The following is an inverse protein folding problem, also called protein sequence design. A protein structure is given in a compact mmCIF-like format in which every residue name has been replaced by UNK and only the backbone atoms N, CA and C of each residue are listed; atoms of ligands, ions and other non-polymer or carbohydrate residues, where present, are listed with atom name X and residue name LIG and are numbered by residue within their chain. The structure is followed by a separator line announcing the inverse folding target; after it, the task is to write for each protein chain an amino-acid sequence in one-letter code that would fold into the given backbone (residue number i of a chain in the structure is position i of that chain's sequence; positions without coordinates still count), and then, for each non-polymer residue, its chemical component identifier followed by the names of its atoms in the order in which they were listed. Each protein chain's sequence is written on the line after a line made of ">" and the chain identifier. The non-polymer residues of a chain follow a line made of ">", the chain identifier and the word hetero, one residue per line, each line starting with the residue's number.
data_IF_818259885845
#
_entry.id   IF_818259885845
#
_cell.length_a   1.000
_cell.length_b   1.000
_cell.length_c   1.000
_cell.angle_alpha   90.00
_cell.angle_beta   90.00
_cell.angle_gamma   90.00
#
_symmetry.space_group_name_H-M   'P 1'
#
loop_
_entity.id
_entity.type
_entity.pdbx_description
1 polymer ?
#
# COMPACT_ATOMS: atom_id res chain seq x y z
N UNK A 1 -36.56 18.61 -3.68
CA UNK A 1 -35.84 18.69 -4.19
C UNK A 1 -34.58 19.22 -2.96
N UNK A 2 -33.55 18.45 -3.05
CA UNK A 2 -32.63 18.98 -1.45
C UNK A 2 -31.90 20.11 -1.80
N UNK A 3 -32.11 21.12 -0.67
CA UNK A 3 -31.10 22.33 -1.48
C UNK A 3 -29.53 21.69 -1.78
N UNK A 4 -29.09 22.56 -2.43
CA UNK A 4 -27.84 22.43 -2.90
C UNK A 4 -27.06 22.09 -2.42
N UNK A 5 -26.54 23.65 -0.71
CA UNK A 5 -26.15 23.42 0.16
C UNK A 5 -26.40 22.48 1.37
N UNK A 6 -27.31 21.89 1.31
CA UNK A 6 -27.53 20.44 2.29
C UNK A 6 -27.31 19.27 1.30
N UNK A 7 -26.98 18.99 0.08
CA UNK A 7 -26.36 17.66 -0.35
C UNK A 7 -25.05 17.03 0.18
N UNK A 8 -24.44 18.17 0.22
CA UNK A 8 -22.88 17.84 0.95
C UNK A 8 -23.29 17.25 2.58
N UNK A 9 -23.58 17.88 3.25
CA UNK A 9 -23.88 17.61 4.52
C UNK A 9 -24.56 16.19 5.06
N UNK A 10 -25.94 15.62 4.24
CA UNK A 10 -26.82 15.16 4.13
C UNK A 10 -26.13 13.45 3.75
N UNK A 11 -24.97 13.82 2.39
CA UNK A 11 -24.15 12.93 2.09
C UNK A 11 -23.29 12.28 3.49
N UNK A 12 -22.61 13.19 3.48
CA UNK A 12 -21.42 12.90 5.03
C UNK A 12 -22.27 11.75 6.18
N UNK A 13 -23.77 12.62 6.37
CA UNK A 13 -24.04 12.15 6.89
C UNK A 13 -24.56 10.65 7.19
N UNK A 14 -24.99 10.62 5.97
CA UNK A 14 -25.23 9.17 5.31
C UNK A 14 -24.32 7.75 5.55
N UNK A 15 -23.38 8.63 4.71
CA UNK A 15 -21.55 7.87 5.22
C UNK A 15 -20.97 7.60 6.59
N UNK A 16 -21.62 8.76 7.30
CA UNK A 16 -21.03 8.45 8.30
C UNK A 16 -22.29 7.11 8.77
N UNK A 17 -23.32 6.85 9.12
CA UNK A 17 -24.38 6.80 9.36
C UNK A 17 -23.91 4.92 8.83
N UNK A 18 -23.76 4.78 7.38
CA UNK A 18 -23.10 3.65 6.91
C UNK A 18 -21.91 3.12 7.67
N UNK A 19 -21.37 3.45 7.81
CA UNK A 19 -19.67 3.22 8.54
C UNK A 19 -20.02 2.73 10.14
N UNK A 20 -21.51 3.47 10.76
CA UNK A 20 -21.34 2.90 12.10
C UNK A 20 -22.21 1.77 12.27
N UNK A 21 -23.48 1.94 11.24
CA UNK A 21 -23.96 0.60 11.50
C UNK A 21 -23.26 -0.34 10.90
N UNK A 22 -22.29 -0.22 9.68
CA UNK A 22 -21.51 -1.01 9.06
C UNK A 22 -20.79 -1.86 10.09
N UNK A 23 -19.97 -0.90 11.04
CA UNK A 23 -19.16 -1.39 12.14
C UNK A 23 -19.92 -1.89 13.19
N UNK A 24 -20.81 -1.41 13.80
CA UNK A 24 -21.53 -2.23 14.78
C UNK A 24 -22.89 -2.94 15.20
N UNK A 25 -23.59 -2.90 13.54
CA UNK A 25 -24.40 -4.09 13.80
C UNK A 25 -24.12 -5.71 14.15
N UNK A 26 -22.60 -5.65 13.79
CA UNK A 26 -22.51 -7.38 13.81
C UNK A 26 -21.75 -7.53 15.60
N UNK A 27 -22.32 -8.87 15.65
CA UNK A 27 -21.54 -9.45 16.96
C UNK A 27 -20.79 -8.81 17.67
N UNK A 28 -20.20 -9.47 18.45
CA UNK A 28 -18.95 -9.18 19.21
C UNK A 28 -18.29 -10.40 18.49
N UNK A 29 -17.16 -10.39 18.29
CA UNK A 29 -15.98 -11.85 18.11
C UNK A 29 -14.32 -11.55 19.16
N UNK A 30 -13.76 -12.79 18.95
CA UNK A 30 -12.75 -12.42 19.37
C UNK A 30 -11.76 -11.32 19.41
N UNK A 31 -11.45 -10.44 20.32
CA UNK A 31 -10.30 -9.53 20.14
C UNK A 31 -11.45 -8.32 19.47
N UNK A 32 -12.29 -8.25 18.70
CA UNK A 32 -12.98 -7.39 17.90
C UNK A 32 -14.62 -7.12 18.37
N UNK A 33 -14.22 -6.23 20.39
CA UNK A 33 -14.98 -5.62 20.93
C UNK A 33 -15.47 -4.56 20.16
N UNK A 34 -16.62 -4.06 20.65
CA UNK A 34 -17.14 -2.90 20.37
C UNK A 34 -16.40 -1.46 20.93
N UNK A 35 -15.76 -2.12 22.29
CA UNK A 35 -14.58 -1.04 22.06
C UNK A 35 -13.77 -0.79 21.37
N UNK A 36 -13.10 -1.51 20.41
CA UNK A 36 -12.18 -1.95 19.83
C UNK A 36 -12.48 -0.84 18.40
N UNK A 37 -13.49 -1.22 18.24
CA UNK A 37 -14.02 -0.67 17.05
C UNK A 37 -14.28 0.47 16.82
N UNK A 38 -14.62 1.19 17.93
CA UNK A 38 -15.21 2.66 18.87
C UNK A 38 -13.78 3.04 18.84
N UNK A 39 -12.82 3.04 18.75
CA UNK A 39 -11.30 3.29 18.87
C UNK A 39 -10.84 3.25 17.37
N UNK A 40 -10.92 2.07 16.61
CA UNK A 40 -10.62 2.34 15.38
C UNK A 40 -11.42 3.49 14.36
N UNK A 41 -12.85 3.46 14.82
CA UNK A 41 -13.80 4.34 14.22
C UNK A 41 -12.75 5.90 14.48
N UNK A 42 -12.74 6.13 16.06
CA UNK A 42 -12.36 7.26 16.17
C UNK A 42 -10.94 7.84 15.97
N UNK A 43 -10.23 6.56 15.70
CA UNK A 43 -8.50 7.11 14.83
C UNK A 43 -9.20 7.21 13.14
N UNK A 44 -9.90 6.50 12.45
CA UNK A 44 -10.00 6.83 11.76
C UNK A 44 -10.77 8.70 10.93
N UNK A 45 -11.24 8.81 12.13
CA UNK A 45 -11.77 10.30 12.03
C UNK A 45 -10.86 10.87 12.45
N UNK A 46 -10.10 11.09 13.38
CA UNK A 46 -8.51 11.74 13.33
C UNK A 46 -7.45 11.70 12.72
N UNK A 47 -7.67 10.85 12.12
CA UNK A 47 -6.44 10.71 10.62
C UNK A 47 -7.30 11.76 9.92
N UNK A 48 -8.20 11.20 9.26
CA UNK A 48 -8.98 12.41 8.51
C UNK A 48 -8.83 13.67 9.15
N UNK A 49 -9.20 14.32 10.48
CA UNK A 49 -9.10 15.50 10.89
C UNK A 49 -7.76 16.25 10.84
N UNK A 50 -6.55 15.40 10.86
CA UNK A 50 -5.16 15.51 10.46
C UNK A 50 -5.28 16.12 9.52
N UNK A 51 -5.10 15.30 8.61
CA UNK A 51 -5.49 15.50 7.12
C UNK A 51 -6.36 16.97 6.53
N UNK A 52 -7.10 17.33 7.49
CA UNK A 52 -7.94 18.38 7.17
C UNK A 52 -7.29 19.83 7.77
N UNK A 53 -6.54 19.38 8.61
CA UNK A 53 -5.89 20.63 10.09
C UNK A 53 -4.93 21.10 8.70
N UNK A 54 -4.05 19.90 8.15
CA UNK A 54 -2.64 19.90 7.53
C UNK A 54 -2.99 20.16 6.25
N UNK A 55 -4.05 20.00 5.85
CA UNK A 55 -4.75 20.74 4.03
C UNK A 55 -4.38 21.92 4.13
N UNK A 56 -3.66 22.35 2.51
CA UNK A 56 -3.10 23.28 1.73
C UNK A 56 -3.51 24.84 1.53
N UNK A 57 -5.11 23.89 1.51
CA UNK A 57 -6.25 24.73 0.87
C UNK A 57 -7.11 24.59 1.63
N UNK A 58 -8.10 24.42 2.76
CA UNK A 58 -9.48 23.92 3.34
C UNK A 58 -10.58 24.34 2.81
N UNK A 59 -10.43 25.49 1.90
CA UNK A 59 -11.72 25.87 1.72
C UNK A 59 -11.84 25.33 0.07
N UNK A 60 -10.97 24.70 -0.87
CA UNK A 60 -10.69 24.49 -1.82
C UNK A 60 -11.38 22.42 -1.79
N UNK A 61 -11.27 22.04 -0.34
CA UNK A 61 -11.21 20.76 -0.42
C UNK A 61 -13.04 20.18 -1.03
N UNK A 62 -12.86 19.48 -2.22
CA UNK A 62 -13.74 18.89 -3.14
C UNK A 62 -14.20 17.76 -2.21
N UNK A 63 -15.46 17.99 -1.26
CA UNK A 63 -15.80 16.98 -0.38
C UNK A 63 -16.46 15.67 -0.86
N UNK A 64 -17.20 15.77 -2.03
CA UNK A 64 -17.45 14.50 -2.49
C UNK A 64 -16.39 13.63 -3.02
N UNK A 65 -15.71 13.69 -3.16
CA UNK A 65 -14.11 12.72 -3.44
C UNK A 65 -13.41 12.43 -2.39
N UNK A 66 -14.01 13.25 -0.74
CA UNK A 66 -13.75 12.23 0.21
C UNK A 66 -15.08 11.94 0.51
N UNK A 67 -15.96 12.26 0.85
CA UNK A 67 -17.29 11.54 1.10
C UNK A 67 -17.35 10.23 0.53
N UNK A 68 -17.33 9.77 -0.84
CA UNK A 68 -17.42 9.04 -1.73
C UNK A 68 -16.10 8.34 -1.32
N UNK A 69 -15.13 8.52 -1.83
CA UNK A 69 -13.68 7.82 -1.39
C UNK A 69 -13.82 7.14 -0.02
N UNK A 70 -14.02 7.69 0.95
CA UNK A 70 -14.02 7.13 2.43
C UNK A 70 -15.53 5.61 2.04
N UNK A 71 -16.88 6.22 1.72
CA UNK A 71 -17.75 5.45 1.20
C UNK A 71 -17.43 3.67 0.59
N UNK A 72 -16.90 4.39 -0.45
CA UNK A 72 -16.20 3.01 -1.82
C UNK A 72 -15.15 2.19 -0.88
N UNK A 73 -14.27 2.84 -0.43
CA UNK A 73 -13.64 2.11 0.81
C UNK A 73 -14.10 0.96 1.52
N UNK A 74 -15.07 1.60 2.39
CA UNK A 74 -15.96 0.84 3.32
C UNK A 74 -16.61 -0.07 2.65
N UNK A 75 -17.11 -0.32 1.86
CA UNK A 75 -17.63 -1.16 0.84
C UNK A 75 -16.99 -2.08 0.17
N UNK A 76 -16.29 -1.58 -0.18
CA UNK A 76 -15.28 -2.84 -0.68
C UNK A 76 -14.64 -3.68 0.41
N UNK A 77 -14.57 -2.95 1.46
CA UNK A 77 -14.14 -3.57 2.56
C UNK A 77 -15.17 -4.17 3.23
N UNK A 78 -16.60 -3.81 3.34
CA UNK A 78 -17.54 -5.13 3.92
C UNK A 78 -17.35 -6.17 2.95
N UNK A 79 -17.30 -5.94 1.55
CA UNK A 79 -17.82 -6.65 0.76
C UNK A 79 -16.88 -8.14 0.57
N UNK A 80 -15.25 -7.92 1.02
CA UNK A 80 -14.03 -8.72 1.07
C UNK A 80 -14.21 -9.34 2.53
N UNK A 81 -14.28 -8.64 3.62
CA UNK A 81 -13.89 -8.93 5.11
C UNK A 81 -15.63 -9.29 5.99
N UNK A 82 -16.98 -9.89 5.40
CA UNK A 82 -17.91 -9.78 5.96
C UNK A 82 -18.81 -10.85 5.14
N UNK A 83 -18.53 -10.54 3.42
CA UNK A 83 -19.38 -11.60 2.72
C UNK A 83 -17.98 -12.82 2.31
N UNK A 84 -19.08 -13.95 2.29
CA UNK A 84 -18.63 -14.99 1.71
C UNK A 84 -18.04 -14.87 0.00
N UNK A 85 -19.18 -14.16 -1.06
CA UNK A 85 -18.83 -13.87 -1.67
C UNK A 85 -17.43 -13.31 -2.08
N UNK A 86 -17.50 -12.55 -1.12
CA UNK A 86 -16.24 -11.28 -1.30
C UNK A 86 -15.14 -12.10 -1.23
N UNK A 87 -15.19 -12.86 0.01
CA UNK A 87 -13.93 -13.43 0.52
C UNK A 87 -13.12 -14.91 -0.57
N UNK A 88 -14.62 -15.22 -1.37
CA UNK A 88 -14.22 -15.97 -2.43
C UNK A 88 -13.87 -15.76 -3.90
N UNK A 89 -13.99 -14.29 -4.09
CA UNK A 89 -13.77 -13.66 -5.31
C UNK A 89 -12.21 -13.01 -4.89
N UNK A 90 -12.08 -12.81 -4.02
CA UNK A 90 -10.57 -12.32 -3.58
C UNK A 90 -9.78 -13.62 -3.57
N UNK A 91 -10.29 -14.68 -2.69
CA UNK A 91 -9.12 -15.73 -2.33
C UNK A 91 -9.02 -16.05 -3.57
N UNK A 92 -9.89 -16.32 -4.37
CA UNK A 92 -9.46 -16.95 -6.34
C UNK A 92 -8.66 -16.13 -6.98
N UNK A 93 -8.97 -14.76 -6.66
CA UNK A 93 -8.09 -13.93 -7.37
C UNK A 93 -6.16 -13.91 -6.69
N UNK A 94 -6.31 -13.80 -5.51
CA UNK A 94 -5.10 -14.21 -5.16
C UNK A 94 -4.64 -15.64 -5.36
N UNK A 95 -5.13 -16.42 -5.18
CA UNK A 95 -4.54 -17.82 -5.84
C UNK A 95 -3.76 -17.79 -7.41
N UNK A 96 -5.05 -17.14 -8.04
CA UNK A 96 -4.65 -16.95 -9.62
C UNK A 96 -3.40 -16.20 -9.72
N UNK A 97 -3.34 -14.86 -9.47
CA UNK A 97 -1.56 -13.94 -8.80
C UNK A 97 -0.89 -14.55 -8.59
N UNK A 98 -0.68 -15.74 -7.45
CA UNK A 98 0.25 -16.31 -6.93
C UNK A 98 1.01 -17.55 -7.76
N UNK A 99 -0.22 -17.95 -8.43
CA UNK A 99 -0.11 -19.08 -9.28
C UNK A 99 0.61 -18.21 -11.21
N UNK A 100 0.24 -17.55 -11.25
CA UNK A 100 1.29 -16.43 -12.44
C UNK A 100 2.00 -16.51 -12.16
N UNK A 101 2.53 -15.73 -10.89
CA UNK A 101 4.32 -15.22 -10.08
C UNK A 101 4.54 -16.46 -9.81
N UNK A 102 4.09 -17.44 -9.93
CA UNK A 102 4.95 -19.06 -9.38
C UNK A 102 5.75 -19.37 -10.88
N UNK A 103 5.20 -19.15 -12.16
CA UNK A 103 5.89 -19.56 -13.32
C UNK A 103 6.80 -18.62 -13.27
N UNK A 104 7.61 -17.68 -12.96
CA UNK A 104 9.05 -17.35 -12.60
C UNK A 104 10.54 -18.16 -12.30
N UNK A 105 9.94 -19.25 -11.24
CA UNK A 105 10.59 -20.33 -10.40
C UNK A 105 11.04 -21.38 -11.89
N UNK A 106 10.38 -21.40 -12.86
CA UNK A 106 10.77 -22.35 -13.89
C UNK A 106 11.60 -21.27 -14.73
N UNK A 107 12.15 -20.34 -15.26
CA UNK A 107 13.55 -19.46 -15.38
C UNK A 107 14.20 -19.39 -14.65
N UNK A 108 13.92 -19.50 -12.98
CA UNK A 108 15.05 -19.10 -12.14
C UNK A 108 15.40 -21.12 -12.37
N UNK A 109 14.85 -22.01 -12.37
CA UNK A 109 15.13 -23.37 -12.32
C UNK A 109 16.30 -23.86 -13.78
N UNK A 110 15.88 -23.19 -14.72
CA UNK A 110 16.88 -22.98 -16.16
C UNK A 110 18.25 -22.21 -15.85
N UNK A 111 18.32 -21.29 -14.88
CA UNK A 111 19.15 -20.29 -15.33
C UNK A 111 20.13 -20.55 -14.06
N UNK A 112 19.65 -21.07 -13.08
CA UNK A 112 20.44 -21.63 -11.65
C UNK A 112 20.23 -23.17 -11.60
N UNK A 113 19.67 -24.06 -10.41
CA UNK A 113 19.31 -25.47 -10.45
C UNK A 113 17.94 -25.13 -9.81
N UNK A 114 17.45 -26.61 -10.13
CA UNK A 114 16.01 -27.45 -9.52
C UNK A 114 15.99 -26.59 -7.83
N UNK A 115 17.02 -26.80 -7.23
CA UNK A 115 17.49 -26.70 -5.36
C UNK A 115 17.33 -25.03 -5.52
N UNK A 116 18.04 -24.21 -6.31
CA UNK A 116 17.93 -23.36 -6.13
C UNK A 116 16.48 -21.92 -6.03
N UNK A 117 15.44 -22.80 -6.77
CA UNK A 117 14.50 -21.98 -6.43
C UNK A 117 13.61 -22.84 -5.52
N UNK A 118 14.27 -23.51 -4.68
CA UNK A 118 13.30 -23.98 -3.31
C UNK A 118 14.57 -23.05 -2.01
N UNK A 119 14.91 -22.22 -2.53
CA UNK A 119 15.92 -21.11 -1.50
C UNK A 119 15.00 -20.06 -1.09
N UNK A 120 14.98 -19.53 -0.37
CA UNK A 120 13.96 -18.42 -0.07
C UNK A 120 14.53 -17.32 0.07
N UNK A 121 15.65 -17.49 -0.64
CA UNK A 121 16.34 -16.59 -0.94
C UNK A 121 15.92 -15.06 -1.52
N UNK A 122 16.16 -13.86 -1.38
CA UNK A 122 15.22 -12.90 -1.75
C UNK A 122 15.97 -12.60 -3.55
N UNK A 123 16.93 -12.72 -3.87
CA UNK A 123 17.48 -12.92 -5.18
C UNK A 123 17.13 -14.36 -5.86
N UNK A 124 16.36 -15.35 -5.44
CA UNK A 124 16.37 -16.63 -6.16
C UNK A 124 14.70 -16.59 -6.45
N UNK A 125 14.49 -16.55 -5.19
CA UNK A 125 13.00 -16.29 -5.10
C UNK A 125 12.11 -14.76 -6.04
N UNK A 126 12.67 -13.42 -5.36
CA UNK A 126 11.85 -12.39 -5.27
C UNK A 126 12.62 -11.96 -6.92
N UNK A 127 13.78 -11.62 -7.16
CA UNK A 127 14.18 -10.71 -8.02
C UNK A 127 13.36 -11.78 -9.49
N UNK A 128 13.96 -13.04 -9.52
CA UNK A 128 12.97 -13.95 -11.34
C UNK A 128 11.47 -13.38 -11.07
N UNK A 129 10.91 -13.26 -10.24
CA UNK A 129 9.19 -12.68 -10.33
C UNK A 129 8.88 -11.41 -10.46
N UNK A 130 9.60 -10.52 -9.84
CA UNK A 130 9.79 -9.08 -10.08
C UNK A 130 10.07 -9.00 -11.99
N UNK A 131 11.28 -9.55 -12.92
CA UNK A 131 11.72 -9.38 -13.95
C UNK A 131 10.06 -10.12 -14.52
N UNK A 132 9.93 -11.27 -14.18
CA UNK A 132 8.49 -12.58 -15.34
C UNK A 132 7.78 -10.78 -14.85
N UNK A 133 6.95 -10.68 -14.17
CA UNK A 133 6.14 -9.59 -13.66
C UNK A 133 6.28 -8.56 -14.61
N UNK A 134 6.96 -7.83 -14.88
CA UNK A 134 7.38 -6.33 -15.17
C UNK A 134 7.22 -6.94 -16.68
N UNK A 135 8.08 -7.66 -17.21
CA UNK A 135 7.77 -8.58 -18.13
C UNK A 135 6.66 -8.51 -19.13
N UNK A 136 5.88 -8.89 -18.39
CA UNK A 136 4.34 -9.73 -18.88
C UNK A 136 3.16 -8.08 -18.40
N UNK A 137 3.53 -7.54 -17.67
CA UNK A 137 2.99 -6.12 -17.94
C UNK A 137 3.13 -5.16 -19.16
N UNK A 138 4.44 -5.40 -19.80
CA UNK A 138 4.91 -4.62 -20.64
C UNK A 138 4.23 -5.28 -21.89
N UNK A 139 4.01 -6.42 -22.25
CA UNK A 139 3.90 -7.14 -23.31
C UNK A 139 2.12 -6.88 -23.07
N UNK A 140 1.30 -6.79 -21.84
CA UNK A 140 -0.50 -6.87 -22.03
C UNK A 140 -0.07 -4.99 -22.02
N UNK A 141 0.67 -4.44 -21.59
CA UNK A 141 0.14 -3.01 -22.31
C UNK A 141 0.70 -2.60 -24.09
N UNK A 142 1.86 -3.83 -24.68
CA UNK A 142 1.98 -3.42 -26.11
C UNK A 142 0.63 -3.60 -26.58
N UNK A 143 -0.44 -5.05 -26.22
CA UNK A 143 -1.64 -5.97 -26.51
C UNK A 143 -2.76 -4.43 -26.26
N UNK A 144 -2.64 -3.79 -25.70
CA UNK A 144 -3.95 -2.69 -25.29
C UNK A 144 -4.69 -3.26 -24.20
N UNK A 145 -4.42 -4.27 -23.35
CA UNK A 145 -5.15 -4.78 -22.59
C UNK A 145 -5.03 -4.23 -20.82
N UNK A 146 -4.20 -3.38 -21.12
CA UNK A 146 -3.67 -2.64 -19.35
C UNK A 146 -4.26 -1.49 -19.23
N UNK A 147 -4.26 -0.65 -20.66
CA UNK A 147 -4.83 0.35 -21.05
C UNK A 147 -6.34 0.29 -20.96
N UNK A 148 -7.12 -1.14 -21.69
CA UNK A 148 -8.85 -1.29 -21.80
C UNK A 148 -9.09 -1.67 -20.14
N UNK A 149 -8.51 -2.53 -19.59
CA UNK A 149 -8.53 -2.54 -18.02
C UNK A 149 -8.71 -1.05 -17.15
N UNK A 150 -7.49 -0.43 -16.97
CA UNK A 150 -7.27 0.59 -16.35
C UNK A 150 -8.40 1.67 -16.64
N UNK A 151 -8.39 1.83 -18.11
CA UNK A 151 -9.59 3.17 -18.33
C UNK A 151 -10.99 2.68 -17.88
N UNK A 152 -11.05 1.53 -18.08
CA UNK A 152 -12.38 0.81 -17.43
C UNK A 152 -12.45 0.97 -16.17
N UNK A 153 -11.90 0.63 -15.30
CA UNK A 153 -11.81 0.47 -14.03
C UNK A 153 -11.49 1.94 -13.14
N UNK A 154 -10.63 3.40 -13.47
CA UNK A 154 -10.44 4.59 -13.69
C UNK A 154 -11.57 5.64 -13.89
N UNK A 155 -12.44 4.68 -15.24
CA UNK A 155 -13.98 5.42 -15.02
C UNK A 155 -14.68 5.74 -14.26
N UNK A 156 -14.65 4.44 -13.35
CA UNK A 156 -15.77 4.23 -12.01
C UNK A 156 -15.48 5.31 -10.79
N UNK A 157 -13.99 5.09 -10.84
CA UNK A 157 -13.58 6.39 -9.78
C UNK A 157 -13.75 7.90 -10.04
N UNK A 158 -13.35 8.18 -11.71
CA UNK A 158 -13.27 9.20 -12.12
C UNK A 158 -14.86 9.99 -12.19
N UNK A 159 -15.91 9.19 -12.31
CA UNK A 159 -16.97 9.58 -12.44
C UNK A 159 -17.79 9.56 -10.99
N UNK A 160 -17.40 8.37 -10.09
CA UNK A 160 -18.06 8.83 -9.09
C UNK A 160 -17.13 9.87 -7.54
N UNK A 161 -16.23 10.07 -7.54
CA UNK A 161 -15.38 10.89 -7.18
C UNK A 161 -15.10 12.03 -7.80
N UNK A 162 -15.25 12.75 -9.40
CA UNK A 162 -14.63 14.02 -9.86
C UNK A 162 -13.11 14.39 -9.63
N UNK A 163 -12.61 13.12 -9.98
CA UNK A 163 -11.66 13.55 -10.23
C UNK A 163 -10.90 13.47 -11.62
N UNK A 164 -9.44 14.20 -11.62
CA UNK A 164 -9.68 14.05 -13.25
C UNK A 164 -8.91 12.91 -13.63
N UNK A 165 -8.93 12.62 -15.33
CA UNK A 165 -8.50 11.50 -15.36
C UNK A 165 -7.30 10.58 -15.37
N UNK A 166 -6.21 11.25 -15.37
CA UNK A 166 -4.85 10.92 -15.07
C UNK A 166 -4.48 10.55 -13.64
N UNK A 167 -5.18 11.25 -12.90
CA UNK A 167 -5.16 10.63 -11.40
C UNK A 167 -5.94 9.44 -11.36
N UNK A 168 -7.11 9.52 -11.50
CA UNK A 168 -8.05 8.05 -11.54
C UNK A 168 -7.22 6.49 -12.01
N UNK A 169 -6.49 7.06 -13.46
CA UNK A 169 -5.86 6.15 -14.43
C UNK A 169 -4.51 5.31 -13.46
N UNK A 170 -3.84 6.84 -13.21
CA UNK A 170 -2.56 6.28 -12.04
C UNK A 170 -3.35 5.65 -10.56
N UNK A 171 -4.32 5.77 -9.93
CA UNK A 171 -4.68 5.41 -8.40
C UNK A 171 -5.48 4.20 -9.14
N UNK A 172 -5.95 3.53 -10.48
CA UNK A 172 -6.81 2.66 -10.52
C UNK A 172 -5.27 1.78 -10.91
N UNK A 173 -4.40 2.01 -11.47
CA UNK A 173 -3.00 1.09 -11.51
C UNK A 173 -2.22 0.67 -10.56
N UNK A 174 -1.92 1.71 -9.98
CA UNK A 174 -0.64 1.41 -8.46
C UNK A 174 -0.97 -0.08 -8.46
N UNK A 175 -2.01 -0.25 -7.46
CA UNK A 175 -1.80 -1.62 -7.16
C UNK A 175 -1.73 -2.50 -7.64
N UNK A 176 -1.96 -2.43 -9.47
CA UNK A 176 -1.28 -3.87 -9.84
C UNK A 176 0.03 -3.68 -10.22
N UNK A 177 0.59 -2.84 -10.86
CA UNK A 177 1.32 -2.40 -11.77
C UNK A 177 2.81 -1.82 -11.22
N UNK A 178 2.49 -0.91 -9.68
CA UNK A 178 3.15 -0.29 -8.88
C UNK A 178 3.45 0.80 -8.78
N UNK A 179 4.36 1.98 -8.05
CA UNK A 179 4.50 3.17 -7.85
C UNK A 179 5.08 4.05 -9.37
N UNK A 180 5.67 3.32 -9.96
CA UNK A 180 7.07 3.31 -11.03
C UNK A 180 5.69 3.52 -12.41
N UNK A 181 5.70 2.68 -12.62
CA UNK A 181 5.07 1.47 -13.63
C UNK A 181 3.48 2.37 -13.95
N UNK A 182 2.72 2.66 -12.88
CA UNK A 182 0.94 3.83 -13.18
C UNK A 182 1.72 4.88 -13.57
N UNK A 183 2.83 5.54 -13.57
CA UNK A 183 3.12 7.06 -13.90
C UNK A 183 3.67 6.39 -15.46
N UNK A 184 3.96 5.59 -15.66
CA UNK A 184 4.31 5.85 -17.50
C UNK A 184 2.82 5.98 -18.04
N UNK A 185 1.88 5.01 -17.45
CA UNK A 185 0.78 5.01 -18.18
C UNK A 185 0.23 6.62 -18.83
N UNK A 186 0.40 7.45 -17.68
CA UNK A 186 0.56 9.04 -18.34
C UNK A 186 1.51 9.98 -18.67
N UNK A 187 2.63 9.41 -18.83
CA UNK A 187 3.55 10.35 -19.45
C UNK A 187 3.49 11.21 -20.05
N UNK A 188 3.01 11.46 -21.41
CA UNK A 188 2.52 12.41 -22.10
C UNK A 188 1.84 13.62 -21.37
N UNK A 189 1.52 13.06 -20.08
CA UNK A 189 0.15 14.26 -19.48
C UNK A 189 1.48 14.64 -18.20
N UNK A 190 2.78 13.98 -17.65
CA UNK A 190 3.09 14.67 -16.86
C UNK A 190 3.59 15.73 -16.47
N UNK A 191 4.10 16.14 -17.83
CA UNK A 191 4.95 17.70 -17.80
C UNK A 191 3.73 18.71 -17.24
N UNK A 192 2.70 18.47 -17.90
CA UNK A 192 1.64 19.41 -17.69
C UNK A 192 -0.20 18.89 -16.34
N UNK A 193 0.65 18.14 -15.40
CA UNK A 193 -0.17 17.90 -14.68
C UNK A 193 0.24 19.01 -13.82
N UNK A 194 -1.02 19.05 -12.55
CA UNK A 194 -0.91 20.49 -11.34
C UNK A 194 -0.61 19.76 -10.37
N UNK A 195 -0.13 20.73 -9.40
CA UNK A 195 0.49 20.53 -8.02
C UNK A 195 -0.33 19.16 -7.04
N UNK A 196 -1.72 19.51 -7.46
CA UNK A 196 -2.10 18.56 -6.40
C UNK A 196 -2.85 16.90 -6.91
N UNK A 197 -2.29 16.95 -8.59
CA UNK A 197 -1.83 15.74 -9.18
C UNK A 197 -0.92 15.25 -9.37
N UNK A 198 0.19 15.86 -9.20
CA UNK A 198 1.40 15.17 -8.69
C UNK A 198 1.35 14.66 -7.88
N UNK A 199 0.89 15.75 -6.34
CA UNK A 199 0.72 15.20 -5.24
C UNK A 199 -0.30 14.02 -5.02
N UNK A 200 -1.52 13.47 -5.70
CA UNK A 200 -2.27 12.64 -5.90
C UNK A 200 -1.56 11.11 -6.80
N UNK A 201 -0.86 11.14 -7.84
CA UNK A 201 -0.03 10.19 -8.41
C UNK A 201 0.81 9.60 -7.22
N UNK A 202 2.16 10.28 -7.01
CA UNK A 202 3.01 10.02 -5.49
C UNK A 202 2.06 9.18 -4.09
N UNK A 203 0.82 9.99 -3.84
CA UNK A 203 0.26 9.22 -3.02
C UNK A 203 -0.01 7.86 -3.41
N UNK A 204 -0.54 7.63 -4.60
CA UNK A 204 -1.23 6.99 -4.51
C UNK A 204 -0.31 5.02 -4.71
N UNK A 205 1.04 5.77 -5.36
CA UNK A 205 2.25 4.83 -5.28
C UNK A 205 2.76 4.19 -3.86
N UNK A 206 2.25 5.38 -3.17
CA UNK A 206 2.72 5.32 -1.77
C UNK A 206 1.99 4.37 -0.97
N UNK A 207 0.67 4.42 -1.26
CA UNK A 207 -0.70 3.58 -0.85
C UNK A 207 -0.78 2.68 -1.03
N UNK A 208 0.05 1.79 -2.18
CA UNK A 208 -0.33 0.49 -2.59
C UNK A 208 1.41 -0.71 -2.59
N UNK A 209 1.10 -1.63 -3.06
CA UNK A 209 2.49 -2.39 -3.17
C UNK A 209 2.16 -2.62 -4.88
N UNK A 210 3.00 -3.42 -5.70
CA UNK A 210 3.34 -3.54 -6.87
C UNK A 210 3.10 -5.18 -7.40
N UNK A 211 2.52 -5.62 -7.83
CA UNK A 211 1.63 -6.94 -8.19
C UNK A 211 2.98 -7.87 -8.33
N UNK A 212 4.23 -7.01 -8.79
CA UNK A 212 5.47 -7.48 -9.09
C UNK A 212 6.21 -8.22 -7.21
N UNK A 213 5.77 -7.81 -6.46
CA UNK A 213 6.06 -8.18 -5.63
C UNK A 213 5.23 -8.82 -4.30
N UNK A 214 4.10 -9.55 -4.69
CA UNK A 214 3.07 -10.01 -4.75
C UNK A 214 3.50 -11.09 -3.39
N UNK A 215 4.26 -11.90 -4.70
CA UNK A 215 4.81 -13.05 -4.46
C UNK A 215 5.72 -13.21 -3.25
N UNK A 216 6.25 -12.28 -3.04
CA UNK A 216 8.00 -12.25 -2.51
C UNK A 216 7.15 -12.22 -0.89
N UNK A 217 5.68 -11.31 -0.90
CA UNK A 217 5.52 -11.26 0.65
C UNK A 217 4.50 -11.97 0.67
N UNK A 218 3.88 -13.14 -0.05
CA UNK A 218 3.69 -14.49 0.32
C UNK A 218 3.98 -15.89 0.81
N UNK A 219 5.72 -15.37 -0.23
CA UNK A 219 6.71 -16.21 0.12
C UNK A 219 7.54 -15.91 1.68
N UNK A 220 7.15 -14.99 1.86
CA UNK A 220 7.53 -14.41 3.58
C UNK A 220 6.45 -15.07 4.22
N UNK A 221 5.38 -15.39 4.00
CA UNK A 221 4.18 -15.62 5.04
C UNK A 221 3.13 -14.94 4.86
N UNK A 222 2.94 -14.15 4.43
CA UNK A 222 1.75 -12.99 4.60
C UNK A 222 0.96 -13.29 3.44
N UNK A 223 -0.58 -13.04 4.04
CA UNK A 223 -1.75 -13.28 3.15
C UNK A 223 -1.89 -12.56 1.93
N UNK A 224 -2.00 -13.78 0.92
CA UNK A 224 -1.88 -12.89 -0.40
C UNK A 224 -3.47 -11.96 -0.10
N UNK A 225 -4.65 -12.18 0.14
CA UNK A 225 -5.95 -12.01 -0.24
C UNK A 225 -5.90 -10.78 0.76
N UNK A 226 -5.28 -10.23 1.78
CA UNK A 226 -5.47 -9.42 2.72
C UNK A 226 -4.80 -8.57 2.31
N UNK A 227 -3.39 -8.43 1.60
CA UNK A 227 -2.74 -7.56 0.61
C UNK A 227 -3.30 -7.43 -0.58
N UNK A 228 -4.13 -8.23 -1.39
CA UNK A 228 -4.84 -7.17 -2.86
C UNK A 228 -5.81 -6.75 -2.45
N UNK A 229 -6.56 -7.30 -0.88
CA UNK A 229 -7.89 -6.26 -0.49
C UNK A 229 -7.66 -5.26 -0.02
N UNK A 230 -6.32 -4.83 0.49
CA UNK A 230 -5.67 -3.60 0.91
C UNK A 230 -5.53 -2.48 -0.27
N UNK A 231 -4.58 -2.95 -1.10
CA UNK A 231 -4.54 -2.35 -2.56
C UNK A 231 -5.58 -2.22 -3.24
N UNK A 232 -7.13 -2.75 -3.41
CA UNK A 232 -7.94 -2.15 -3.92
C UNK A 232 -8.91 -1.14 -3.18
N UNK A 233 -9.11 -0.94 -1.89
CA UNK A 233 -9.06 -0.09 -0.86
C UNK A 233 -8.17 0.78 -0.65
N UNK A 234 -7.08 0.72 -1.36
CA UNK A 234 -6.13 2.11 -1.14
C UNK A 234 -6.50 2.90 -2.23
N UNK A 235 -7.30 2.30 -3.30
CA UNK A 235 -7.85 3.22 -4.71
C UNK A 235 -8.37 4.05 -4.29
N UNK A 236 -9.44 4.10 -3.76
CA UNK A 236 -10.44 5.79 -3.18
C UNK A 236 -10.05 6.03 -2.24
N UNK A 237 -8.80 5.30 -1.00
CA UNK A 237 -8.78 5.79 -0.01
C UNK A 237 -7.45 7.09 -0.57
N UNK A 238 -6.46 6.58 -1.48
CA UNK A 238 -5.40 7.52 -1.87
C UNK A 238 -6.02 9.06 -2.62
N UNK A 239 -6.73 8.96 -3.39
CA UNK A 239 -7.81 10.00 -3.95
C UNK A 239 -8.31 10.77 -2.42
N UNK A 240 -9.15 10.02 -1.97
CA UNK A 240 -9.56 10.76 -0.55
C UNK A 240 -8.43 11.73 -0.15
N UNK A 241 -7.80 11.07 0.46
CA UNK A 241 -6.58 11.26 1.38
C UNK A 241 -5.71 12.66 0.79
N UNK A 242 -5.56 12.63 -0.33
CA UNK A 242 -4.56 13.44 -0.90
C UNK A 242 -5.24 14.46 -1.70
N UNK A 243 -6.78 14.38 -2.35
CA UNK A 243 -7.31 15.77 -2.54
C UNK A 243 -7.78 16.46 -1.03
N UNK A 244 -7.70 15.66 -0.26
CA UNK A 244 -8.16 16.53 1.47
C UNK A 244 -6.68 17.41 1.57
N UNK A 245 -5.55 16.54 1.66
CA UNK A 245 -3.99 17.20 1.85
C UNK A 245 -3.82 18.43 0.97
N UNK A 246 -4.00 17.79 -0.30
CA UNK A 246 -3.63 18.86 -1.51
C UNK A 246 -4.55 18.91 -2.33
N UNK A 247 -6.02 19.84 -2.42
CA UNK A 247 -6.75 19.91 -2.64
C UNK A 247 -6.46 20.66 -4.70
N UNK A 248 -7.42 20.50 -5.47
CA UNK A 248 -7.33 21.35 -6.26
C UNK A 248 -7.49 22.53 -6.66
N UNK A 249 -6.78 23.58 -7.06
CA UNK A 249 -6.94 24.67 -7.33
C UNK A 249 -7.06 25.11 -8.44
N UNK A 250 -6.71 24.41 -9.62
CA UNK A 250 -6.11 24.72 -10.58
C UNK A 250 -7.25 24.08 -12.07
N UNK A 251 -7.28 24.46 -13.16
CA UNK A 251 -8.10 23.26 -13.67
C UNK A 251 -6.93 21.99 -14.33
N UNK A 252 -7.82 20.74 -14.51
CA UNK A 252 -6.78 19.78 -15.32
C UNK A 252 -7.01 19.44 -16.48
N UNK A 253 -5.95 19.61 -17.23
CA UNK A 253 -6.23 19.19 -18.90
C UNK A 253 -6.80 17.54 -19.06
N UNK A 254 -7.33 16.34 -18.19
CA UNK A 254 -7.71 15.80 -18.08
C UNK A 254 -9.38 15.65 -17.27
N UNK A 255 -9.66 17.13 -17.06
CA UNK A 255 -10.92 17.23 -16.49
C UNK A 255 -11.84 16.98 -17.99
N UNK A 256 -12.88 16.13 -17.75
CA UNK A 256 -14.05 15.43 -18.19
C UNK A 256 -13.46 14.15 -19.25
N UNK A 257 -12.01 13.51 -19.37
CA UNK A 257 -11.69 12.51 -20.14
C UNK A 257 -10.83 11.58 -19.51
N UNK A 258 -11.28 10.65 -19.21
CA UNK A 258 -9.80 9.44 -19.05
C UNK A 258 -9.49 8.98 -20.53
N UNK A 259 -8.16 9.40 -20.53
CA UNK A 259 -7.79 8.53 -21.43
C UNK A 259 -5.66 8.60 -21.08
N UNK A 260 -5.66 7.17 -21.73
CA UNK A 260 -4.21 6.91 -21.75
C UNK A 260 -3.49 7.65 -22.82
N UNK A 261 -2.92 8.20 -22.92
CA UNK A 261 -2.73 9.05 -24.28
C UNK A 261 -1.35 8.08 -24.93
N UNK A 262 -1.67 8.28 -26.23
CA UNK A 262 -0.58 7.29 -26.81
C UNK A 262 0.98 8.42 -27.02
N UNK A 263 1.78 6.99 -26.54
CA UNK A 263 3.22 7.29 -26.61
C UNK A 263 3.60 6.86 -27.90
N UNK A 264 4.13 7.27 -28.62
CA UNK A 264 4.26 7.28 -29.88
C UNK A 264 6.07 6.91 -30.39
N UNK A 265 6.24 7.76 -29.51
CA UNK A 265 8.21 7.77 -29.37
C UNK A 265 9.07 6.84 -28.71
N UNK A 266 8.22 6.14 -28.03
CA UNK A 266 8.14 4.63 -26.77
C UNK A 266 7.61 3.19 -27.08
N UNK A 267 7.00 3.65 -28.23
CA UNK A 267 6.43 2.06 -28.66
C UNK A 267 7.32 0.78 -28.78
N UNK A 268 6.98 -0.26 -28.28
CA UNK A 268 7.70 -1.89 -28.34
C UNK A 268 7.08 -1.71 -30.14
N UNK A 269 8.41 -2.35 -31.00
CA UNK A 269 7.76 -2.80 -32.50
C UNK A 269 7.30 -3.93 -32.06
N UNK A 270 7.11 -5.03 -31.82
CA UNK A 270 6.42 -5.76 -31.85
C UNK A 270 6.26 -6.76 -30.30
N UNK A 271 5.51 -7.61 -30.34
CA UNK A 271 5.09 -8.13 -28.44
C UNK A 271 6.35 -8.75 -27.86
N UNK A 272 7.34 -9.59 -28.89
CA UNK A 272 8.72 -10.40 -28.13
C UNK A 272 9.62 -9.29 -27.51
N UNK A 273 9.95 -8.05 -28.54
CA UNK A 273 10.24 -6.47 -28.30
C UNK A 273 9.63 -5.93 -26.68
N UNK A 274 8.72 -5.80 -26.71
CA UNK A 274 7.88 -5.15 -25.44
C UNK A 274 8.40 -6.37 -24.29
N UNK A 275 7.77 -7.47 -24.19
CA UNK A 275 8.42 -8.46 -23.50
C UNK A 275 9.86 -8.61 -22.94
N UNK A 276 10.72 -8.21 -23.75
CA UNK A 276 12.19 -8.15 -23.78
C UNK A 276 13.25 -7.27 -23.42
N UNK A 277 12.33 -5.79 -23.47
CA UNK A 277 12.41 -4.54 -23.21
C UNK A 277 11.82 -4.57 -21.36
N UNK A 278 10.59 -4.90 -21.06
CA UNK A 278 10.13 -5.59 -20.07
C UNK A 278 10.76 -6.37 -18.93
N UNK A 279 11.52 -7.63 -19.32
CA UNK A 279 12.53 -7.74 -18.46
C UNK A 279 13.77 -7.39 -18.31
N UNK A 280 14.67 -6.48 -19.04
CA UNK A 280 15.87 -5.72 -18.91
C UNK A 280 14.78 -4.58 -17.85
N UNK A 281 13.68 -3.53 -17.87
CA UNK A 281 13.42 -3.10 -16.91
C UNK A 281 13.04 -3.50 -15.18
N UNK A 282 12.59 -5.01 -15.47
CA UNK A 282 12.52 -5.65 -14.51
C UNK A 282 13.59 -5.77 -13.62
N UNK A 283 14.60 -6.68 -14.70
CA UNK A 283 15.93 -6.47 -13.47
C UNK A 283 16.56 -5.31 -13.33
N UNK A 284 16.49 -4.31 -13.58
CA UNK A 284 17.13 -2.81 -13.37
C UNK A 284 16.04 -2.65 -11.69
N UNK A 285 15.12 -2.88 -11.82
CA UNK A 285 13.76 -2.67 -10.66
C UNK A 285 14.46 -3.50 -9.69
N UNK A 286 14.48 -4.87 -9.73
CA UNK A 286 14.73 -5.97 -8.62
C UNK A 286 15.94 -5.42 -8.26
N UNK A 287 17.24 -5.28 -8.90
CA UNK A 287 18.38 -4.90 -8.68
C UNK A 287 18.57 -3.44 -7.89
N UNK A 288 17.56 -2.59 -7.88
CA UNK A 288 17.30 -1.65 -6.87
C UNK A 288 17.18 -1.55 -6.29
N UNK A 289 15.95 -2.40 -6.06
CA UNK A 289 15.19 -2.94 -4.90
C UNK A 289 16.31 -3.85 -3.64
N UNK A 290 16.64 -4.18 -4.71
CA UNK A 290 17.65 -5.61 -3.66
C UNK A 290 19.06 -4.69 -3.34
N UNK A 291 19.38 -3.43 -3.74
CA UNK A 291 20.72 -2.51 -3.16
C UNK A 291 19.98 -1.63 -2.05
N UNK A 292 18.67 -1.18 -2.60
CA UNK A 292 18.42 -0.51 -0.91
C UNK A 292 18.27 -0.66 -0.24
N UNK A 293 17.33 -2.68 -0.02
CA UNK A 293 17.79 -3.15 1.01
C UNK A 293 18.85 -3.72 1.98
N UNK A 294 19.69 -3.94 0.97
CA UNK A 294 21.11 -4.36 1.66
C UNK A 294 21.23 -2.94 2.03
N UNK A 295 21.42 -1.63 1.97
CA UNK A 295 22.22 -0.51 2.40
C UNK A 295 21.26 -0.20 3.56
N UNK A 296 20.01 -0.29 3.42
CA UNK A 296 19.02 -0.09 4.54
C UNK A 296 19.28 -0.75 6.07
N UNK A 297 19.27 -1.90 5.82
CA UNK A 297 19.03 -3.09 6.96
C UNK A 297 20.08 -2.98 7.53
N UNK A 298 21.57 -2.48 6.56
CA UNK A 298 22.76 -2.08 7.33
C UNK A 298 23.05 -1.39 7.80
N UNK A 299 22.59 -0.03 7.08
CA UNK A 299 21.97 1.47 8.16
C UNK A 299 21.75 1.44 9.42
N UNK A 300 20.61 0.57 9.23
CA UNK A 300 19.74 0.32 10.59
C UNK A 300 20.35 -0.44 11.91
N UNK A 301 21.25 -1.56 11.39
CA UNK A 301 21.99 -2.28 12.03
C UNK A 301 23.34 -1.26 12.60
N UNK A 302 24.39 -0.35 11.76
CA UNK A 302 25.13 0.37 12.24
C UNK A 302 24.45 1.20 13.39
N UNK A 303 23.10 2.14 12.80
CA UNK A 303 22.47 3.46 13.68
C UNK A 303 21.77 2.60 15.34
N UNK A 304 21.51 1.07 15.12
CA UNK A 304 20.75 -0.07 16.60
C UNK A 304 22.73 -0.24 17.50
N UNK A 305 23.75 -0.47 16.87
CA UNK A 305 25.01 -0.62 17.43
C UNK A 305 25.32 0.97 17.95
N UNK A 306 25.26 1.86 17.33
CA UNK A 306 25.48 3.11 18.18
C UNK A 306 24.68 3.49 19.06
N UNK A 307 23.29 3.71 18.63
CA UNK A 307 22.63 3.83 19.96
C UNK A 307 22.60 2.92 21.61
N UNK A 308 22.80 1.57 20.90
CA UNK A 308 22.88 0.88 22.22
C UNK A 308 24.33 1.13 22.94
N UNK A 309 25.76 1.42 21.80
CA UNK A 309 26.33 1.95 22.61
C UNK A 309 26.49 3.06 23.38
N UNK A 310 25.60 4.24 22.95
CA UNK A 310 25.48 5.71 23.58
C UNK A 310 24.73 5.35 24.73
N UNK A 311 23.50 4.50 24.50
CA UNK A 311 22.61 4.40 25.81
C UNK A 311 23.17 3.78 26.81
N UNK A 312 24.19 2.84 26.58
CA UNK A 312 25.24 1.79 27.39
C UNK A 312 25.74 3.30 28.51
N UNK A 313 26.21 4.00 27.42
CA UNK A 313 27.49 5.09 27.79
C UNK A 313 26.53 6.35 28.85
N UNK A 314 24.98 6.31 28.91
CA UNK A 314 24.38 7.06 29.73
C UNK A 314 23.27 6.44 30.52
N UNK A 315 24.03 5.36 30.98
CA UNK A 315 23.37 4.12 31.88
C UNK A 315 22.00 4.02 32.14
N UNK A 316 21.35 3.70 30.83
CA UNK A 316 20.18 3.33 30.46
C UNK A 316 20.23 1.68 30.52
N UNK A 317 19.99 1.15 31.86
CA UNK A 317 20.02 0.29 32.26
C UNK A 317 18.52 -0.81 31.53
N UNK A 318 17.88 0.03 30.78
CA UNK A 318 16.38 -1.06 30.30
C UNK A 318 16.67 -1.56 29.32
N UNK A 319 15.45 -1.76 28.39
CA UNK A 319 16.24 -2.38 27.14
C UNK A 319 16.82 -1.71 25.85
N UNK A 320 17.61 -2.39 25.52
CA UNK A 320 18.78 -1.80 24.54
C UNK A 320 18.23 -0.11 23.44
N UNK A 321 18.74 0.52 23.63
CA UNK A 321 18.28 1.84 22.94
C UNK A 321 18.37 1.45 21.32
N UNK A 322 17.50 1.69 20.74
CA UNK A 322 17.00 0.69 19.15
C UNK A 322 16.55 2.27 18.70
N UNK A 323 16.51 1.86 17.27
CA UNK A 323 15.78 2.73 16.36
C UNK A 323 14.33 1.83 16.55
N UNK A 324 14.26 0.97 16.52
CA UNK A 324 12.83 0.27 16.82
C UNK A 324 11.90 0.46 18.05
N UNK A 325 13.46 0.71 19.03
CA UNK A 325 12.58 1.19 20.52
C UNK A 325 12.08 2.61 20.52
N UNK A 326 12.73 3.57 19.39
CA UNK A 326 12.18 4.95 19.31
C UNK A 326 11.11 5.04 18.67
N UNK A 327 10.75 4.59 17.78
CA UNK A 327 9.71 4.37 16.43
C UNK A 327 8.50 3.62 17.13
N UNK A 328 8.48 2.50 18.10
CA UNK A 328 7.53 2.34 18.94
C UNK A 328 7.19 2.79 19.57
N UNK A 329 7.69 3.80 20.51
CA UNK A 329 7.02 4.76 20.78
C UNK A 329 6.21 5.70 19.91
N UNK A 330 7.37 6.22 19.26
CA UNK A 330 6.67 7.57 18.30
C UNK A 330 5.49 7.33 17.64
N UNK A 331 5.37 5.86 17.09
CA UNK A 331 4.27 5.24 16.01
C UNK A 331 3.02 4.37 16.96
N UNK A 332 3.29 4.47 18.69
CA UNK A 332 2.38 4.10 19.89
C UNK A 332 0.86 4.68 19.67
N UNK A 333 0.99 6.17 19.35
CA UNK A 333 -0.10 6.82 19.22
C UNK A 333 -1.26 5.98 17.85
N UNK A 334 -0.50 5.97 16.79
CA UNK A 334 -0.75 5.61 15.50
C UNK A 334 -1.57 4.36 15.89
N UNK A 335 -0.48 3.27 16.41
CA UNK A 335 -1.20 1.83 16.53
C UNK A 335 -2.20 1.92 17.59
N UNK A 336 -2.30 2.69 18.57
CA UNK A 336 -3.67 2.68 19.26
C UNK A 336 -5.00 3.15 18.61
N UNK A 337 -5.11 4.56 17.26
CA UNK A 337 -5.51 4.90 16.57
C UNK A 337 -6.27 3.78 15.10
N UNK A 338 -5.38 2.70 14.93
CA UNK A 338 -6.14 1.93 13.97
C UNK A 338 -6.90 0.41 14.73
N UNK A 339 -6.70 0.90 16.38
CA UNK A 339 -7.70 0.05 17.02
C UNK A 339 -7.38 -1.08 17.69
N UNK A 340 -5.63 -1.16 17.47
CA UNK A 340 -5.17 -2.58 18.17
C UNK A 340 -5.16 -2.80 19.58
N UNK A 341 -5.74 -4.46 19.82
CA UNK A 341 -5.83 -4.46 21.32
C UNK A 341 -5.17 -4.04 22.11
N UNK A 342 -5.31 -3.66 23.47
CA UNK A 342 -4.60 -2.91 25.00
C UNK A 342 -3.97 -3.68 25.42
N UNK A 343 -4.05 -5.23 25.26
CA UNK A 343 -3.71 -6.40 25.78
C UNK A 343 -2.37 -6.90 25.73
N UNK A 344 -1.37 -5.40 24.91
CA UNK A 344 0.10 -5.96 24.61
C UNK A 344 0.73 -6.00 23.48
N UNK A 345 -0.58 -5.43 22.41
CA UNK A 345 0.30 -5.89 21.16
C UNK A 345 0.52 -4.33 20.26
N UNK A 346 -0.08 -3.38 21.06
CA UNK A 346 -0.06 -1.70 20.95
C UNK A 346 1.51 -1.49 20.42
N UNK A 347 2.85 -1.57 21.17
CA UNK A 347 4.22 -0.95 21.42
C UNK A 347 4.79 -1.67 20.05
N UNK A 348 4.53 -3.45 19.81
CA UNK A 348 4.74 -4.60 18.47
C UNK A 348 4.01 -3.53 17.54
N UNK A 349 3.28 -3.50 17.09
CA UNK A 349 2.34 -2.91 15.83
C UNK A 349 2.99 -1.48 15.86
N UNK A 350 3.38 -1.07 17.06
CA UNK A 350 3.96 0.56 16.32
C UNK A 350 5.11 0.52 15.71
N UNK A 351 6.44 -0.67 16.42
CA UNK A 351 7.60 -0.80 16.24
C UNK A 351 6.98 -1.32 14.34
N UNK A 352 6.58 -1.80 14.26
CA UNK A 352 6.02 -2.42 12.88
C UNK A 352 5.78 -1.35 12.50
N UNK A 353 5.27 -0.65 12.30
CA UNK A 353 4.56 0.45 11.13
C UNK A 353 5.83 1.68 11.00
N UNK A 354 6.53 1.94 11.99
CA UNK A 354 7.95 2.89 12.21
C UNK A 354 8.81 2.28 11.50
N UNK A 355 9.27 0.98 11.31
CA UNK A 355 9.80 0.14 10.59
C UNK A 355 9.92 0.19 9.22
N UNK A 356 8.13 0.19 8.88
CA UNK A 356 7.86 0.71 7.32
C UNK A 356 8.32 1.75 7.16
N UNK A 357 8.08 3.30 7.59
CA UNK A 357 8.11 4.10 7.25
C UNK A 357 9.79 4.85 7.29
N UNK A 358 10.64 4.42 7.90
CA UNK A 358 12.32 4.35 7.97
C UNK A 358 13.08 3.42 6.78
N UNK A 359 12.71 2.15 6.77
CA UNK A 359 13.36 0.88 6.21
C UNK A 359 12.36 1.01 5.36
N UNK A 360 10.87 -0.06 4.82
CA UNK A 360 10.30 -0.37 4.20
C UNK A 360 9.54 -1.55 4.42
N UNK A 361 8.42 -1.79 4.11
CA UNK A 361 7.52 -2.72 4.02
C UNK A 361 7.98 -4.63 4.16
N UNK A 362 9.08 -4.36 3.01
CA UNK A 362 9.82 -6.24 3.02
C UNK A 362 10.30 -6.14 4.32
N UNK A 363 10.95 -5.22 5.03
CA UNK A 363 11.41 -5.28 6.34
C UNK A 363 10.55 -5.47 7.46
N UNK A 364 9.71 -4.86 7.49
CA UNK A 364 8.36 -4.92 8.13
C UNK A 364 7.48 -6.31 8.43
N UNK A 365 7.34 -6.60 6.99
CA UNK A 365 6.70 -7.94 6.81
C UNK A 365 7.61 -8.97 6.81
N UNK A 366 9.10 -9.15 7.23
CA UNK A 366 10.01 -10.09 7.66
C UNK A 366 10.25 -9.95 9.27
N UNK A 367 10.18 -9.20 9.78
CA UNK A 367 9.58 -9.01 11.15
C UNK A 367 8.31 -9.80 11.63
N UNK A 368 7.09 -9.41 11.11
CA UNK A 368 6.15 -9.89 11.28
C UNK A 368 5.83 -11.19 11.31
N UNK A 369 6.83 -11.86 10.71
CA UNK A 369 6.50 -13.11 10.04
C UNK A 369 7.20 -14.26 10.49
N UNK A 370 8.97 -13.88 10.73
CA UNK A 370 9.88 -14.49 10.73
C UNK A 370 10.31 -14.17 12.73
N UNK A 371 10.05 -12.88 12.83
CA UNK A 371 10.70 -12.70 14.38
C UNK A 371 9.56 -12.82 15.43
N UNK A 372 10.34 -13.88 16.36
CA UNK A 372 9.79 -15.07 17.83
C UNK A 372 9.00 -13.49 18.28
N UNK A 373 9.69 -12.25 18.49
CA UNK A 373 8.61 -10.79 19.18
C UNK A 373 7.69 -11.01 18.73
N UNK A 374 7.04 -11.10 17.06
CA UNK A 374 5.34 -10.46 16.87
C UNK A 374 5.03 -11.53 16.55
N UNK A 375 5.09 -13.11 17.22
CA UNK A 375 5.05 -14.59 17.04
C UNK A 375 3.33 -14.48 17.65
N UNK A 376 3.72 -13.97 19.00
CA UNK A 376 1.89 -14.04 19.73
C UNK A 376 0.91 -12.85 19.91
N UNK A 377 1.10 -12.16 18.65
CA UNK A 377 0.28 -11.15 18.05
C UNK A 377 -0.77 -11.50 18.03
N UNK A 378 -1.97 -11.33 18.43
CA UNK A 378 -3.58 -11.50 18.11
C UNK A 378 -4.33 -11.43 17.02
N UNK A 379 -4.93 -12.27 16.25
CA UNK A 379 -5.01 -12.50 15.26
C UNK A 379 -5.87 -11.13 14.60
N UNK A 380 -6.24 -10.54 15.24
CA UNK A 380 -6.50 -9.01 15.44
C UNK A 380 -5.65 -7.70 14.91
N UNK A 381 -4.42 -7.86 15.50
CA UNK A 381 -3.31 -7.13 15.44
C UNK A 381 -2.48 -7.57 14.39
N UNK A 382 -2.18 -8.90 14.49
CA UNK A 382 -1.63 -9.26 12.19
C UNK A 382 -2.37 -8.63 11.72
N UNK A 383 -3.75 -8.97 11.71
CA UNK A 383 -4.81 -8.30 10.25
C UNK A 383 -4.25 -6.61 10.31
N UNK A 384 -4.22 -5.70 11.16
CA UNK A 384 -4.41 -4.97 11.14
C UNK A 384 -3.06 -4.21 10.91
N UNK A 385 -1.44 -4.90 11.07
CA UNK A 385 -0.39 -4.97 10.88
C UNK A 385 -0.37 -4.68 9.10
N UNK A 386 -0.83 -6.06 8.94
CA UNK A 386 -1.03 -6.47 7.72
C UNK A 386 -1.14 -5.73 6.75
N UNK A 387 -2.69 -4.61 7.04
CA UNK A 387 -3.22 -3.93 6.04
C UNK A 387 -2.34 -2.36 6.45
N UNK A 388 -1.82 -1.70 7.59
CA UNK A 388 -0.93 -1.13 7.75
C UNK A 388 0.25 -0.87 7.06
N UNK A 389 0.89 -2.23 7.12
CA UNK A 389 2.19 -2.38 6.35
C UNK A 389 2.00 -1.89 4.59
N UNK A 390 0.92 -2.54 4.35
CA UNK A 390 0.66 -2.65 2.68
C UNK A 390 0.64 -1.18 1.69
N UNK A 391 1.59 -1.03 1.39
CA UNK A 391 1.91 -0.10 0.93
C UNK A 391 3.41 0.28 0.85
N UNK A 392 4.31 1.30 0.15
CA UNK A 392 5.51 1.75 -0.36
C UNK A 392 5.62 3.30 0.17
N UNK A 393 4.85 3.58 1.19
CA UNK A 393 4.69 4.52 1.92
C UNK A 393 5.83 4.16 2.61
N UNK A 394 7.48 4.76 2.45
CA UNK A 394 8.90 4.75 3.15
C UNK A 394 9.83 5.73 2.49
N UNK A 395 11.29 5.67 3.07
CA UNK A 395 12.70 6.71 2.46
C UNK A 395 13.04 6.23 1.28
N UNK A 396 12.93 5.38 1.16
CA UNK A 396 13.22 4.18 0.14
C UNK A 396 12.77 4.58 -0.99
N UNK A 397 11.82 4.43 -1.22
CA UNK A 397 10.65 4.60 -2.17
C UNK A 397 10.56 6.17 -2.48
N UNK A 398 10.64 6.91 -1.46
CA UNK A 398 10.25 8.30 -1.80
C UNK A 398 11.37 8.78 -2.89
N UNK A 399 12.95 8.44 -2.46
CA UNK A 399 13.60 8.77 -3.36
C UNK A 399 13.82 7.84 -5.17
N UNK A 400 12.98 6.53 -4.54
CA UNK A 400 12.26 5.62 -6.23
C UNK A 400 11.76 6.45 -6.74
N UNK A 401 10.40 7.11 -6.32
CA UNK A 401 9.37 7.77 -6.95
C UNK A 401 9.72 9.33 -7.39
N UNK A 402 10.72 9.83 -6.90
CA UNK A 402 11.22 11.29 -7.35
C UNK A 402 11.99 10.71 -8.79
N UNK A 403 13.05 9.45 -9.06
CA UNK A 403 14.28 9.10 -9.94
C UNK A 403 13.24 8.77 -10.49
N UNK A 404 11.92 7.72 -10.94
CA UNK A 404 10.94 7.74 -11.92
C UNK A 404 10.65 9.11 -12.55
N UNK A 405 9.96 10.00 -11.32
CA UNK A 405 9.63 11.20 -12.50
C UNK A 405 10.39 12.30 -13.06
N UNK A 406 11.64 12.35 -12.15
CA UNK A 406 12.53 12.91 -12.91
C UNK A 406 13.09 12.08 -14.35
N UNK A 407 13.56 11.43 -14.15
CA UNK A 407 13.53 10.59 -15.78
C UNK A 407 12.05 10.76 -16.88
N UNK A 408 11.30 11.00 -16.37
CA UNK A 408 9.85 11.09 -17.34
C UNK A 408 9.43 12.53 -17.49
N UNK A 409 9.74 13.31 -16.26
CA UNK A 409 9.69 15.18 -16.68
C UNK A 409 10.82 15.73 -15.71
N UNK A 410 12.05 15.79 -17.06
CA UNK A 410 13.06 16.29 -15.90
C UNK A 410 12.63 18.19 -15.23
N UNK A 411 11.93 18.47 -16.48
CA UNK A 411 11.81 19.83 -16.18
C UNK A 411 10.47 19.77 -14.81
N UNK A 412 10.13 19.00 -14.12
CA UNK A 412 9.14 18.86 -13.15
C UNK A 412 9.94 18.35 -11.90
N UNK A 413 11.39 18.55 -12.01
CA UNK A 413 11.90 17.86 -10.79
C UNK A 413 11.45 18.52 -9.08
N UNK A 414 11.56 20.01 -9.35
CA UNK A 414 11.62 20.91 -8.51
C UNK A 414 10.24 20.73 -8.10
N UNK A 415 9.05 20.56 -8.68
CA UNK A 415 7.52 20.81 -8.22
C UNK A 415 7.48 18.88 -7.39
N UNK A 416 7.93 17.61 -8.13
CA UNK A 416 7.84 16.59 -7.31
C UNK A 416 9.07 16.72 -5.84
N UNK A 417 9.93 16.99 -6.30
CA UNK A 417 10.63 17.15 -4.78
C UNK A 417 9.58 18.08 -3.75
N UNK A 418 9.15 19.13 -3.86
CA UNK A 418 8.23 20.13 -3.33
C UNK A 418 6.89 18.61 -2.51
N UNK A 419 6.43 18.01 -2.90
CA UNK A 419 5.03 17.33 -3.02
C UNK A 419 5.84 16.15 -2.06
N UNK A 420 7.15 15.42 -2.39
CA UNK A 420 7.24 14.13 -1.96
C UNK A 420 7.10 14.04 -0.51
N UNK A 421 7.86 14.37 0.05
CA UNK A 421 7.29 14.20 1.50
C UNK A 421 5.99 14.21 2.12
N UNK A 422 5.26 15.26 2.02
CA UNK A 422 3.87 15.23 1.44
C UNK A 422 3.16 14.20 1.19
N UNK A 423 3.11 13.72 0.27
CA UNK A 423 2.13 12.69 -0.68
C UNK A 423 3.10 11.28 -0.17
N UNK A 424 4.11 10.85 0.02
CA UNK A 424 4.85 9.81 0.85
C UNK A 424 3.50 9.65 2.92
N UNK A 425 3.57 10.60 3.55
CA UNK A 425 3.01 10.69 4.62
C UNK A 425 1.42 10.73 4.50
N UNK A 426 0.83 10.98 3.59
CA UNK A 426 -0.45 10.99 3.13
C UNK A 426 -0.76 9.26 2.69
N UNK A 427 0.24 8.78 1.81
CA UNK A 427 0.02 7.56 1.28
C UNK A 427 0.39 6.60 2.75
N UNK A 428 0.71 7.03 3.30
CA UNK A 428 1.20 6.11 4.66
C UNK A 428 -0.17 6.48 5.38
N UNK A 429 -1.08 7.72 5.83
CA UNK A 429 -2.18 7.85 5.91
C UNK A 429 -3.18 7.07 5.44
N UNK A 430 -2.82 7.05 4.14
CA UNK A 430 -4.09 6.09 3.29
C UNK A 430 -4.14 4.56 3.60
N UNK A 431 -2.94 3.85 3.48
CA UNK A 431 -2.66 2.76 4.69
C UNK A 431 -3.42 2.69 5.87
N UNK A 432 -3.15 3.45 6.79
CA UNK A 432 -3.26 3.56 8.03
C UNK A 432 -5.37 3.43 7.89
N UNK A 433 -6.05 4.31 7.29
CA UNK A 433 -7.82 4.20 6.74
C UNK A 433 -8.03 2.94 6.91
N UNK A 434 -7.18 2.03 5.50
CA UNK A 434 -7.46 0.57 5.51
C UNK A 434 -7.21 0.08 6.51
N UNK A 435 -6.66 0.05 7.28
CA UNK A 435 -6.45 -0.73 9.00
C UNK A 435 -7.16 -0.38 10.08
N UNK A 436 -7.17 0.98 9.58
CA UNK A 436 -8.79 1.09 11.07
C UNK A 436 -10.04 0.86 10.18
N UNK A 437 -10.12 0.78 8.99
CA UNK A 437 -11.78 -0.02 8.88
C UNK A 437 -11.52 -1.45 8.36
N UNK A 438 -10.27 -2.00 8.43
CA UNK A 438 -10.27 -3.77 8.67
C UNK A 438 -10.41 -3.78 10.10
N UNK A 439 -9.55 -3.46 10.65
CA UNK A 439 -10.25 -3.37 12.47
C UNK A 439 -11.95 -2.72 12.95
N UNK A 440 -12.82 -2.29 12.22
CA UNK A 440 -13.94 -2.20 12.01
C UNK A 440 -14.63 -3.56 11.93
N UNK A 441 -14.51 -4.26 10.95
CA UNK A 441 -15.30 -5.12 10.30
C UNK A 441 -14.94 -6.53 10.55
N UNK A 442 -13.49 -6.51 10.83
CA UNK A 442 -13.32 -8.42 10.96
C UNK A 442 -13.78 -9.31 11.91
N UNK A 443 -14.61 -9.71 11.94
CA UNK A 443 -15.61 -10.58 12.46
C UNK A 443 -15.27 -12.05 12.92
N UNK A 444 -14.30 -12.79 11.50
CA UNK A 444 -13.88 -14.36 11.79
C UNK A 444 -12.07 -14.12 11.13
N UNK A 445 -11.43 -14.04 12.29
CA UNK A 445 -10.01 -13.76 12.03
C UNK A 445 -9.55 -14.94 11.61
N UNK A 446 -9.80 -16.08 11.28
CA UNK A 446 -9.63 -17.41 11.40
C UNK A 446 -9.48 -18.05 9.95
N UNK A 447 -10.85 -16.90 8.96
CA UNK A 447 -10.42 -17.31 7.40
C UNK A 447 -9.17 -16.54 6.99
N UNK A 448 -8.70 -15.46 7.63
CA UNK A 448 -7.20 -15.05 7.20
C UNK A 448 -6.07 -15.27 7.67
N UNK A 449 -6.28 -16.49 8.78
CA UNK A 449 -5.35 -17.01 9.74
C UNK A 449 -5.19 -18.43 9.85
N UNK A 450 -4.52 -19.50 9.27
CA UNK A 450 -4.79 -20.71 9.41
C UNK A 450 -4.35 -21.21 10.65
N UNK A 451 -4.40 -22.05 12.15
CA UNK A 451 -3.68 -22.18 13.04
C UNK A 451 -1.96 -23.14 12.56
N UNK A 452 -2.22 -23.42 11.22
CA UNK A 452 -0.74 -24.13 10.61
C UNK A 452 0.03 -22.66 10.24
N UNK A 453 -0.41 -21.84 9.91
CA UNK A 453 0.44 -20.64 9.37
C UNK A 453 1.11 -19.79 10.95
N UNK A 454 0.21 -20.05 11.98
CA UNK A 454 0.63 -20.21 13.40
C UNK A 454 1.78 -21.22 14.06
N UNK A 455 1.65 -22.02 13.73
CA UNK A 455 2.77 -23.11 13.77
C UNK A 455 3.69 -23.23 13.16
N UNK A 456 4.08 -23.07 11.38
CA UNK A 456 5.26 -22.65 11.12
C UNK A 456 6.54 -21.72 11.44
N UNK A 457 6.18 -21.00 12.15
CA UNK A 457 7.22 -20.27 13.16
C UNK A 457 7.92 -21.15 14.12
N UNK A 458 7.25 -22.10 14.21
CA UNK A 458 7.40 -23.21 16.25
C UNK A 458 8.40 -24.24 15.32
N UNK A 459 8.68 -24.58 14.04
CA UNK A 459 8.90 -25.73 13.36
C UNK A 459 10.68 -25.67 12.71
N UNK A 460 10.73 -24.33 12.01
CA UNK A 460 11.93 -24.19 11.49
C UNK A 460 13.14 -24.04 12.20
N UNK A 461 13.46 -24.35 13.44
CA UNK A 461 14.44 -24.37 14.57
C UNK A 461 14.91 -26.14 14.49
N UNK A 462 14.06 -26.93 14.10
CA UNK A 462 15.02 -28.43 13.95
C UNK A 462 14.52 -29.21 12.57
N UNK A 463 15.57 -28.28 11.19
CA UNK A 463 15.34 -29.35 10.43
C UNK A 463 16.51 -28.30 9.65
N UNK A 464 17.74 -29.24 9.25
CA UNK A 464 19.42 -28.24 8.92
C UNK A 464 20.02 -26.84 9.12
#
# INVERSE_FOLDING_TARGET
>A
MIPQKMQTPLAAAFVVCVIIIGAFVSEESQDNTRENRAVSLFGLALLLFCLWITSKNRKKIVWRTVIVGMLVQFVIAIFVLRTTVGYDIFHFISQRATDLLGFASLGTQFLTTPDAAKIKWFLANVVPAIIFFVSLVQLLYYVGFIQWFVVKFASFFFWAMRVSGAEAVVAAASPFIGQGESIMLIRPFINYLTMAEIHQVMCSGFATIAGSVLIAYVGIGVNPQALISSCVMSIPASLAVSKMRYPETEETLTAGRVVVPEDDEHKAKNALHAFATGAWLGLKIGSMIAATLLCIISLIGLINGLLTWWGRYLTIEGPDLTLELILGYLCYPIAFLLGVPRTGDLYKVAQLIGLKLIANEFVAYTALQQDPNYADLSPRSRLIATYALCGFANIGSLGNQIGVLAQLAPSRIGDVSQVALSAMLTGALSTFTSASIAGLLVTDQQQFFKPKDMAMGMNSTMAI
#
